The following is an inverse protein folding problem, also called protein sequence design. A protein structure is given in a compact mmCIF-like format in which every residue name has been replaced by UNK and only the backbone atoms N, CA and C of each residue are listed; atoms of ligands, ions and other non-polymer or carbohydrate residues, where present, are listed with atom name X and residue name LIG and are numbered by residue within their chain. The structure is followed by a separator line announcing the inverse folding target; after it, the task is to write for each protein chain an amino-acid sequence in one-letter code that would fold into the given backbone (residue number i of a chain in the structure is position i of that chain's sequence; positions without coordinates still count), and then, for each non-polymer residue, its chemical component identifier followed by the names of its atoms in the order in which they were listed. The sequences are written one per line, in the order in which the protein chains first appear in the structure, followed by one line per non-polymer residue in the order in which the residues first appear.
data_IF_923526707313
#
_entry.id   IF_923526707313
#
_cell.length_a   1.000
_cell.length_b   1.000
_cell.length_c   1.000
_cell.angle_alpha   90.00
_cell.angle_beta   90.00
_cell.angle_gamma   90.00
#
_symmetry.space_group_name_H-M   'P 1'
#
loop_
_entity.id
_entity.type
_entity.pdbx_description
1 polymer ?
#
# COMPACT_ATOMS: atom_id res chain seq x y z
N UNK A 1 15.48 15.56 -7.45
CA UNK A 1 14.94 15.69 -8.47
C UNK A 1 14.51 17.22 -8.24
N UNK A 2 14.67 18.34 -8.96
CA UNK A 2 14.21 19.38 -9.02
C UNK A 2 12.98 20.02 -9.13
N UNK A 3 11.78 19.11 -9.66
CA UNK A 3 10.29 19.48 -9.78
C UNK A 3 9.85 18.73 -8.82
N UNK A 4 10.22 17.53 -7.70
CA UNK A 4 9.69 17.24 -6.51
C UNK A 4 9.94 17.88 -5.23
N UNK A 5 9.06 17.38 -4.02
CA UNK A 5 8.88 18.41 -3.10
C UNK A 5 10.40 18.07 -2.41
N UNK A 6 11.18 18.46 -1.28
CA UNK A 6 12.61 18.17 -0.59
C UNK A 6 12.41 17.63 0.26
N UNK A 7 10.99 16.75 0.92
CA UNK A 7 10.93 15.98 1.74
C UNK A 7 10.63 14.53 1.52
N UNK A 8 10.34 14.34 0.54
CA UNK A 8 10.29 12.93 -0.69
C UNK A 8 11.92 11.86 -0.74
N UNK A 9 11.35 10.77 -0.72
CA UNK A 9 12.13 9.99 -0.54
C UNK A 9 12.19 9.71 -1.89
N UNK A 10 13.59 9.68 -2.61
CA UNK A 10 14.19 9.34 -4.16
C UNK A 10 14.89 8.30 -4.68
N UNK A 11 15.07 7.75 -5.71
CA UNK A 11 16.32 6.96 -5.99
C UNK A 11 16.90 7.91 -7.17
N UNK A 12 18.12 8.21 -7.37
CA UNK A 12 18.96 8.58 -8.29
C UNK A 12 20.22 8.16 -8.78
N UNK A 13 20.81 8.03 -9.46
CA UNK A 13 22.00 7.55 -9.78
C UNK A 13 23.30 8.27 -9.37
N UNK A 14 24.26 8.21 -8.60
CA UNK A 14 25.31 8.61 -8.01
C UNK A 14 26.19 7.70 -8.30
N UNK A 15 27.85 8.29 -7.59
CA UNK A 15 28.83 7.90 -8.03
C UNK A 15 29.64 7.92 -6.60
N UNK A 16 30.60 6.64 -6.58
CA UNK A 16 31.83 7.09 -5.66
C UNK A 16 32.48 7.48 -5.57
N UNK A 17 33.35 7.93 -5.11
CA UNK A 17 34.49 8.43 -4.77
C UNK A 17 35.28 8.22 -3.49
N UNK A 18 36.50 9.01 -3.29
CA UNK A 18 37.53 8.95 -1.81
C UNK A 18 37.19 9.70 -1.09
N UNK A 19 35.56 10.59 -1.27
CA UNK A 19 35.21 11.75 -0.64
C UNK A 19 33.83 11.38 -0.15
N UNK A 20 33.50 10.10 -0.81
CA UNK A 20 32.21 9.68 -0.86
C UNK A 20 31.40 9.36 -1.54
N UNK A 21 29.81 9.30 -0.90
CA UNK A 21 28.76 9.11 -2.05
C UNK A 21 28.25 10.53 -2.89
N UNK A 22 28.29 10.57 -4.28
CA UNK A 22 27.83 11.74 -4.53
C UNK A 22 26.31 11.23 -5.37
N UNK A 23 25.29 12.13 -5.23
CA UNK A 23 24.45 11.91 -6.26
C UNK A 23 24.13 12.68 -7.85
N UNK A 24 23.54 12.59 -8.76
CA UNK A 24 23.39 13.38 -9.49
C UNK A 24 22.59 14.60 -9.04
N UNK A 25 22.67 15.37 -9.10
CA UNK A 25 21.55 16.85 -8.82
C UNK A 25 20.93 17.27 -10.13
N UNK A 26 20.24 18.31 -9.71
CA UNK A 26 19.30 19.04 -10.39
C UNK A 26 19.11 18.14 -11.76
N UNK A 27 18.66 17.00 -11.60
CA UNK A 27 17.68 16.51 -13.14
C UNK A 27 15.87 16.94 -12.55
N UNK A 28 15.59 17.33 -13.83
CA UNK A 28 14.13 17.61 -13.76
C UNK A 28 13.40 16.63 -14.17
N UNK A 29 12.13 16.28 -13.86
CA UNK A 29 11.36 14.76 -14.52
C UNK A 29 11.10 15.82 -15.59
N UNK A 30 10.52 14.85 -16.72
CA UNK A 30 9.26 15.27 -17.61
C UNK A 30 7.86 15.45 -16.65
N UNK A 31 6.96 16.64 -17.21
CA UNK A 31 6.16 16.65 -16.19
C UNK A 31 5.30 15.59 -15.86
N UNK A 32 4.90 14.37 -17.37
CA UNK A 32 3.96 13.45 -16.87
C UNK A 32 4.61 12.70 -15.74
N UNK A 33 5.77 12.83 -15.50
CA UNK A 33 6.61 11.78 -14.66
C UNK A 33 6.72 12.12 -13.18
N UNK A 34 6.61 13.74 -13.25
CA UNK A 34 6.80 14.01 -12.22
C UNK A 34 5.37 14.12 -11.31
N UNK A 35 4.44 14.10 -12.11
CA UNK A 35 2.88 14.06 -11.44
C UNK A 35 2.41 12.97 -10.82
N UNK A 36 2.98 12.06 -11.94
CA UNK A 36 3.22 10.24 -11.28
C UNK A 36 3.85 10.13 -10.10
N UNK A 37 4.79 10.85 -9.88
CA UNK A 37 5.52 10.39 -8.55
C UNK A 37 5.08 11.05 -7.57
N UNK A 38 4.55 12.44 -7.64
CA UNK A 38 3.71 13.73 -6.97
C UNK A 38 2.95 13.28 -6.00
N UNK A 39 1.65 12.11 -7.01
CA UNK A 39 1.04 11.27 -6.28
C UNK A 39 1.22 10.18 -5.25
N UNK A 40 2.40 9.52 -6.03
CA UNK A 40 2.91 8.29 -5.03
C UNK A 40 3.40 9.18 -3.50
N UNK A 41 4.00 10.21 -3.92
CA UNK A 41 4.67 10.83 -2.55
C UNK A 41 3.34 11.27 -1.99
N UNK A 42 2.35 11.83 -2.28
CA UNK A 42 0.84 12.14 -1.48
C UNK A 42 0.49 10.90 -0.30
N UNK A 43 0.68 9.90 -1.52
CA UNK A 43 -0.17 8.53 -0.63
C UNK A 43 0.47 8.34 0.50
N UNK A 44 2.02 8.18 0.25
CA UNK A 44 3.00 7.90 1.54
C UNK A 44 3.19 9.14 2.16
N UNK A 45 2.69 10.62 2.38
CA UNK A 45 2.65 11.77 3.35
C UNK A 45 1.50 11.41 3.65
N UNK A 46 0.38 11.07 3.74
CA UNK A 46 -1.44 10.85 3.97
C UNK A 46 -0.97 9.40 5.17
N UNK A 47 -0.59 8.14 4.59
CA UNK A 47 0.40 7.30 5.54
C UNK A 47 1.08 7.43 6.23
N UNK A 48 1.93 8.10 6.00
CA UNK A 48 2.61 8.40 7.70
C UNK A 48 2.52 9.52 8.27
N UNK A 49 1.25 10.10 7.99
CA UNK A 49 0.71 11.50 8.66
C UNK A 49 -0.49 10.34 9.53
N UNK A 50 -1.11 9.58 8.49
CA UNK A 50 -2.21 8.88 9.45
C UNK A 50 -2.08 8.27 10.51
N UNK A 51 -0.58 7.19 10.27
CA UNK A 51 0.01 6.45 11.44
C UNK A 51 0.15 7.27 12.71
N UNK A 52 1.13 7.82 12.31
CA UNK A 52 1.35 8.79 13.33
C UNK A 52 -0.01 9.20 14.36
N UNK A 53 -0.64 9.65 13.69
CA UNK A 53 -1.92 10.28 14.14
C UNK A 53 -3.05 9.42 14.79
N UNK A 54 -2.58 8.19 14.46
CA UNK A 54 -3.62 7.26 14.95
C UNK A 54 -5.38 7.19 14.05
N UNK A 55 -5.23 8.68 12.64
CA UNK A 55 -6.39 8.87 12.07
C UNK A 55 -6.80 7.70 11.00
N UNK A 56 -8.13 7.00 11.60
CA UNK A 56 -8.24 6.02 10.12
C UNK A 56 -8.77 6.61 8.59
N UNK A 57 -9.80 7.42 9.05
CA UNK A 57 -10.13 8.58 7.97
C UNK A 57 -9.29 8.69 6.95
N UNK A 58 -8.04 9.53 7.30
CA UNK A 58 -6.80 9.52 6.93
C UNK A 58 -6.26 8.56 6.14
N UNK A 59 -6.15 7.18 6.89
CA UNK A 59 -5.35 6.21 6.55
C UNK A 59 -6.51 5.46 5.38
N UNK A 60 -7.65 5.62 5.41
CA UNK A 60 -8.49 5.41 4.29
C UNK A 60 -9.01 6.47 3.10
N UNK A 61 -8.41 7.16 3.21
CA UNK A 61 -8.37 8.50 1.66
C UNK A 61 -6.94 8.04 1.64
N UNK A 62 -5.70 7.84 1.75
CA UNK A 62 -4.50 7.06 1.39
C UNK A 62 -4.41 6.15 0.88
N UNK A 63 -5.00 5.27 1.21
CA UNK A 63 -5.39 3.95 0.08
C UNK A 63 -6.29 4.05 -0.81
N UNK A 64 -7.09 4.64 -0.63
CA UNK A 64 -8.25 5.33 -2.02
C UNK A 64 -7.20 5.90 -3.19
N UNK A 65 -6.31 6.98 -2.86
CA UNK A 65 -5.67 7.99 -3.28
C UNK A 65 -4.30 7.22 -3.98
N UNK A 66 -3.97 5.65 -3.99
CA UNK A 66 -3.58 5.03 -4.20
C UNK A 66 -3.80 4.58 -5.49
N UNK A 67 -3.20 5.01 -6.64
CA UNK A 67 -3.68 4.85 -8.01
C UNK A 67 -4.12 3.35 -8.57
N UNK A 68 -3.47 2.61 -8.41
CA UNK A 68 -3.34 0.57 -8.51
C UNK A 68 -4.81 0.45 -7.81
N UNK A 69 -5.14 0.91 -6.27
CA UNK A 69 -6.35 0.42 -5.33
C UNK A 69 -7.30 0.84 -6.26
N UNK A 70 -7.40 2.46 -6.63
CA UNK A 70 -8.57 3.29 -6.92
C UNK A 70 -8.80 2.63 -8.06
N UNK A 71 -7.95 2.15 -9.07
CA UNK A 71 -8.49 1.70 -10.52
C UNK A 71 -9.22 0.50 -10.30
N UNK A 72 -9.02 -0.49 -9.41
CA UNK A 72 -10.24 -1.73 -9.07
C UNK A 72 -10.91 -1.69 -8.01
N UNK A 73 -10.90 -0.94 -6.89
CA UNK A 73 -11.82 -0.83 -6.16
C UNK A 73 -12.42 0.01 -6.24
N UNK A 74 -13.89 -0.03 -5.48
CA UNK A 74 -14.76 0.98 -5.15
C UNK A 74 -14.56 1.67 -3.52
N UNK A 75 -15.11 2.80 -3.25
CA UNK A 75 -14.94 3.97 -1.81
C UNK A 75 -14.93 2.74 -0.68
N UNK A 76 -16.70 2.13 -1.38
CA UNK A 76 -16.97 1.23 -0.17
C UNK A 76 -15.73 -0.20 -0.13
N UNK A 77 -15.64 -0.68 -1.05
CA UNK A 77 -14.37 -1.52 -1.23
C UNK A 77 -13.47 -1.77 -0.24
N UNK A 78 -12.66 -0.13 -0.40
CA UNK A 78 -11.44 0.04 0.30
C UNK A 78 -12.17 0.33 1.79
N UNK A 79 -12.85 1.20 2.08
CA UNK A 79 -13.26 1.12 3.65
C UNK A 79 -13.12 0.05 3.97
N UNK A 80 -14.32 -0.94 3.87
CA UNK A 80 -14.04 -2.41 3.95
C UNK A 80 -12.34 -3.04 4.21
N UNK A 81 -11.76 -2.84 3.32
CA UNK A 81 -10.29 -3.62 3.20
C UNK A 81 -9.38 -3.23 4.68
N UNK A 82 -9.47 -1.87 4.28
CA UNK A 82 -8.90 -1.10 5.66
C UNK A 82 -9.05 -1.29 6.70
N UNK A 83 -11.03 -1.69 7.14
CA UNK A 83 -11.25 -1.59 8.67
C UNK A 83 -10.63 -3.36 8.83
N UNK A 84 -10.80 -4.40 7.50
CA UNK A 84 -10.74 -5.40 7.96
C UNK A 84 -9.27 -5.89 8.44
N UNK A 85 -8.05 -4.73 7.36
CA UNK A 85 -6.34 -4.66 7.79
C UNK A 85 -6.42 -4.03 8.76
N UNK A 86 -6.92 -3.22 9.66
CA UNK A 86 -6.95 -2.80 10.55
C UNK A 86 -7.20 -3.66 11.75
N UNK A 87 -7.83 -4.87 11.92
CA UNK A 87 -8.76 -5.37 12.78
C UNK A 87 -7.50 -6.72 12.65
N UNK A 88 -7.12 -7.28 11.54
CA UNK A 88 -6.02 -8.43 11.45
C UNK A 88 -4.96 -8.66 11.83
N UNK A 89 -4.35 -7.21 11.97
CA UNK A 89 -3.16 -6.41 12.12
C UNK A 89 -2.89 -5.25 13.73
N UNK A 90 -4.29 -5.68 14.33
CA UNK A 90 -4.45 -4.98 15.47
C UNK A 90 -3.64 -4.75 16.51
N UNK A 91 -2.70 -5.84 16.79
CA UNK A 91 -1.66 -6.13 17.96
C UNK A 91 -0.38 -5.15 17.60
N UNK A 92 -0.20 -5.07 16.12
CA UNK A 92 1.30 -3.82 16.22
C UNK A 92 0.68 -2.81 15.27
N UNK A 93 -0.75 -2.37 15.58
CA UNK A 93 -0.89 -0.97 15.21
C UNK A 93 -1.45 -0.23 16.72
N UNK A 94 -1.00 0.05 17.58
CA UNK A 94 -1.35 0.22 18.95
C UNK A 94 -1.60 2.01 18.50
N UNK A 95 -1.63 2.51 17.69
CA UNK A 95 -2.24 4.21 17.57
C UNK A 95 -3.73 3.67 17.37
N UNK A 96 -4.20 2.80 16.59
CA UNK A 96 -5.42 2.59 16.24
C UNK A 96 -6.55 1.53 17.65
N UNK A 97 -5.53 1.26 18.27
CA UNK A 97 -6.21 0.15 19.33
C UNK A 97 -7.94 0.82 20.05
N UNK A 98 -8.03 1.86 20.20
CA UNK A 98 -9.45 2.54 21.16
C UNK A 98 -10.50 2.65 19.55
N UNK A 99 -9.97 2.12 18.44
CA UNK A 99 -11.20 2.10 17.41
C UNK A 99 -11.67 0.85 17.16
N UNK A 100 -10.91 -0.25 17.36
CA UNK A 100 -10.65 -1.73 16.72
C UNK A 100 -12.23 -2.47 16.95
N UNK A 101 -12.59 -2.02 18.44
CA UNK A 101 -14.00 -2.33 18.57
C UNK A 101 -15.05 -1.92 18.08
N UNK A 102 -14.73 -0.91 17.44
CA UNK A 102 -16.48 -0.33 17.08
C UNK A 102 -15.91 -0.69 15.46
N UNK A 103 -14.74 -1.11 14.92
CA UNK A 103 -14.80 -1.23 13.68
C UNK A 103 -14.84 -2.93 13.37
N UNK A 104 -14.76 -3.67 14.12
CA UNK A 104 -15.41 -5.03 14.49
C UNK A 104 -16.47 -5.30 14.62
N UNK A 105 -17.61 -4.46 15.57
CA UNK A 105 -18.60 -4.03 15.47
C UNK A 105 -19.41 -3.76 13.84
N UNK A 106 -18.45 -2.82 13.20
CA UNK A 106 -19.56 -2.71 12.12
C UNK A 106 -19.19 -3.66 11.06
N UNK A 107 -18.23 -3.88 11.08
CA UNK A 107 -17.77 -5.08 10.12
C UNK A 107 -18.96 -6.16 9.83
N UNK A 108 -19.38 -6.71 11.24
CA UNK A 108 -20.29 -7.38 11.89
C UNK A 108 -21.78 -7.45 10.98
N UNK A 109 -22.08 -5.88 10.57
CA UNK A 109 -23.21 -5.66 10.12
C UNK A 109 -23.13 -5.73 8.61
N UNK A 110 -22.30 -5.53 8.29
CA UNK A 110 -22.11 -5.81 6.17
C UNK A 110 -22.81 -7.27 6.34
N UNK A 111 -23.49 -7.17 5.37
CA UNK A 111 -24.67 -8.26 5.24
C UNK A 111 -23.51 -9.38 3.80
N UNK A 112 -23.31 -10.18 4.41
CA UNK A 112 -22.73 -11.38 3.81
C UNK A 112 -20.67 -10.66 4.40
N UNK A 113 -19.87 -10.39 5.37
CA UNK A 113 -19.15 -10.36 5.64
C UNK A 113 -19.14 -11.25 6.56
N UNK A 114 -17.66 -12.51 5.80
CA UNK A 114 -17.61 -13.75 6.59
C UNK A 114 -16.12 -13.48 6.88
N UNK A 115 -16.12 -12.97 8.51
CA UNK A 115 -14.64 -12.58 8.78
C UNK A 115 -14.02 -13.94 8.94
N UNK A 116 -12.54 -14.31 8.09
CA UNK A 116 -11.93 -15.26 8.40
C UNK A 116 -10.83 -15.30 9.26
N UNK A 117 -11.29 -16.20 9.91
CA UNK A 117 -10.48 -16.34 11.52
C UNK A 117 -9.24 -16.82 11.35
N UNK A 118 -8.79 -17.10 10.09
CA UNK A 118 -7.05 -17.00 9.96
C UNK A 118 -6.54 -16.42 9.27
N UNK A 119 -5.76 -15.43 9.40
CA UNK A 119 -4.92 -14.96 8.08
C UNK A 119 -4.07 -15.79 8.11
N UNK A 120 -4.10 -17.18 8.66
CA UNK A 120 -3.21 -18.01 8.63
C UNK A 120 -3.57 -19.00 7.05
N UNK A 121 -4.93 -18.88 6.96
CA UNK A 121 -6.12 -19.71 5.62
C UNK A 121 -5.35 -18.70 3.96
N UNK A 122 -5.75 -17.62 4.42
CA UNK A 122 -4.92 -16.51 3.31
C UNK A 122 -3.84 -16.54 2.68
N UNK A 123 -2.64 -17.08 3.73
CA UNK A 123 -1.21 -17.10 3.35
C UNK A 123 -1.28 -18.42 2.48
N UNK A 124 -1.50 -19.76 3.05
CA UNK A 124 -1.71 -20.55 2.39
C UNK A 124 -2.06 -20.53 0.96
N UNK A 125 -3.56 -19.83 0.97
CA UNK A 125 -4.36 -20.03 -0.36
C UNK A 125 -3.69 -18.89 -1.66
N UNK A 126 -3.47 -17.71 -1.03
CA UNK A 126 -2.52 -17.48 -2.06
C UNK A 126 -1.03 -18.05 -2.31
N UNK A 127 -0.38 -18.38 -1.24
CA UNK A 127 0.50 -19.16 -2.01
C UNK A 127 0.22 -20.35 -2.94
N UNK A 128 -0.69 -21.19 -2.51
CA UNK A 128 -1.08 -22.30 -3.44
C UNK A 128 -1.55 -21.85 -4.45
N UNK A 129 -2.04 -20.51 -4.95
CA UNK A 129 -2.51 -20.07 -6.25
C UNK A 129 -1.14 -19.75 -6.80
N UNK A 130 -0.29 -18.79 -6.40
CA UNK A 130 1.04 -18.46 -6.83
C UNK A 130 1.61 -19.78 -7.15
N UNK A 131 1.84 -20.64 -7.06
CA UNK A 131 2.32 -21.73 -7.48
C UNK A 131 1.58 -22.25 -8.76
N UNK A 132 0.30 -22.66 -8.34
CA UNK A 132 -0.64 -22.83 -9.85
C UNK A 132 -0.45 -21.90 -10.86
N UNK A 133 -0.21 -21.09 -10.44
CA UNK A 133 0.05 -19.83 -11.58
C UNK A 133 1.53 -20.50 -12.34
N UNK A 134 2.52 -20.44 -11.51
CA UNK A 134 4.26 -20.49 -11.74
C UNK A 134 4.08 -21.87 -12.53
N UNK A 135 3.86 -22.94 -12.16
CA UNK A 135 3.35 -23.97 -12.80
C UNK A 135 3.01 -24.12 -14.22
N UNK A 136 1.41 -23.42 -14.14
CA UNK A 136 0.89 -22.93 -15.51
C UNK A 136 1.60 -22.05 -16.64
N UNK A 137 2.22 -21.18 -16.26
CA UNK A 137 3.29 -20.28 -17.44
C UNK A 137 4.42 -21.10 -17.66
N UNK A 138 5.06 -21.92 -16.85
CA UNK A 138 6.14 -22.51 -16.88
C UNK A 138 5.32 -23.90 -17.96
N UNK A 139 4.79 -24.46 -18.24
CA UNK A 139 3.85 -25.42 -18.96
C UNK A 139 3.55 -24.83 -20.46
N UNK A 140 3.04 -23.64 -20.54
CA UNK A 140 2.81 -22.87 -21.61
C UNK A 140 4.12 -22.67 -22.39
N UNK A 141 5.03 -21.99 -21.88
CA UNK A 141 6.35 -21.96 -21.91
C UNK A 141 7.10 -22.84 -22.89
N UNK A 142 6.72 -24.35 -22.04
CA UNK A 142 7.47 -25.53 -22.55
C UNK A 142 6.78 -26.09 -24.03
N UNK A 143 5.59 -25.67 -24.41
CA UNK A 143 4.73 -25.99 -25.25
C UNK A 143 4.80 -25.57 -27.00
N UNK A 144 6.12 -24.10 -26.44
CA UNK A 144 6.20 -23.41 -27.78
C UNK A 144 7.57 -23.88 -28.28
#
# INVERSE_FOLDING_TARGET
ISNLDDDCVIESTGYVDSKGIKMIEGVNLPLQCASLCSTSIDVQRMAVRAAVKGDIELLKLAVLQDPLVSSVCSSEEVWQMVDEMLVAQAQWLPQYKSKINSIKKNLRKIKNYKYNKSIKGLTKKTRHNQQKRSVLVEKEAFNL
#
